data_IF_147418681322
#
_entry.id   IF_147418681322
#
_cell.length_a   1.000
_cell.length_b   1.000
_cell.length_c   1.000
_cell.angle_alpha   90.00
_cell.angle_beta   90.00
_cell.angle_gamma   90.00
#
_symmetry.space_group_name_H-M   'P 1'
#
loop_
_entity.id
_entity.type
_entity.pdbx_description
1 polymer ?
#
# COMPACT_ATOMS: atom_id res chain seq x y z
N UNK A 1 -30.23 -25.39 15.75
CA UNK A 1 -28.72 -25.38 15.85
C UNK A 1 -28.57 -24.01 14.93
N UNK A 2 -28.18 -22.80 15.78
CA UNK A 2 -27.36 -21.37 15.46
C UNK A 2 -26.39 -21.35 16.06
N UNK A 3 -25.23 -22.44 15.28
CA UNK A 3 -23.67 -21.97 15.46
C UNK A 3 -23.18 -21.91 14.27
N UNK A 4 -22.93 -20.75 13.87
CA UNK A 4 -22.42 -20.63 12.44
C UNK A 4 -21.73 -19.08 12.13
N UNK A 5 -22.25 -18.14 12.62
CA UNK A 5 -21.82 -17.12 13.10
C UNK A 5 -21.14 -15.93 14.02
N UNK A 6 -20.15 -16.79 14.36
CA UNK A 6 -19.18 -15.98 15.07
C UNK A 6 -17.47 -16.15 14.98
N UNK A 7 -17.49 -17.32 14.08
CA UNK A 7 -16.24 -17.52 13.67
C UNK A 7 -15.76 -16.19 12.57
N UNK A 8 -16.86 -15.43 11.85
CA UNK A 8 -16.40 -14.32 10.79
C UNK A 8 -16.26 -13.13 11.47
N UNK A 9 -16.99 -13.34 12.85
CA UNK A 9 -16.58 -11.76 13.57
C UNK A 9 -15.15 -11.42 14.10
N UNK A 10 -14.88 -12.67 14.86
CA UNK A 10 -13.48 -12.88 15.06
C UNK A 10 -12.56 -12.18 14.49
N UNK A 11 -12.17 -12.12 13.39
CA UNK A 11 -10.79 -11.49 12.34
C UNK A 11 -11.71 -10.24 11.90
N UNK A 12 -12.82 -10.08 11.80
CA UNK A 12 -13.33 -8.07 12.03
C UNK A 12 -12.66 -7.58 12.89
N UNK A 13 -13.07 -8.27 14.06
CA UNK A 13 -12.25 -7.77 15.63
C UNK A 13 -10.73 -7.68 16.03
N UNK A 14 -10.75 -8.63 15.30
CA UNK A 14 -9.11 -8.21 15.69
C UNK A 14 -7.91 -7.28 14.67
N UNK A 15 -9.01 -7.43 13.30
CA UNK A 15 -8.02 -6.70 12.34
C UNK A 15 -8.85 -5.57 11.68
N UNK A 16 -10.11 -5.34 12.14
CA UNK A 16 -11.53 -3.97 11.63
C UNK A 16 -10.74 -3.90 10.39
N UNK A 17 -10.97 -2.34 10.31
CA UNK A 17 -10.68 -1.72 9.21
C UNK A 17 -8.90 -1.09 9.02
N UNK A 18 -8.54 -1.67 9.86
CA UNK A 18 -6.62 -1.35 10.49
C UNK A 18 -6.24 -2.31 9.53
N UNK A 19 -6.12 -3.00 8.45
CA UNK A 19 -5.31 -2.92 7.43
C UNK A 19 -5.19 -1.84 6.78
N UNK A 20 -6.14 -0.96 6.44
CA UNK A 20 -5.49 0.32 5.78
C UNK A 20 -4.32 1.51 6.74
N UNK A 21 -5.06 1.55 7.70
CA UNK A 21 -4.08 2.06 8.89
C UNK A 21 -2.62 1.46 8.70
N UNK A 22 -2.42 0.43 8.93
CA UNK A 22 -1.26 -0.41 9.34
C UNK A 22 -0.18 -0.40 8.15
N UNK A 23 -1.09 -0.05 6.81
CA UNK A 23 -0.42 0.26 5.65
C UNK A 23 0.12 1.56 5.77
N UNK A 24 -0.38 2.57 5.96
CA UNK A 24 -0.64 3.88 5.76
C UNK A 24 0.81 4.18 7.12
N UNK A 25 0.55 3.49 8.10
CA UNK A 25 1.80 3.67 9.48
C UNK A 25 3.12 3.17 8.91
N UNK A 26 3.16 2.21 8.03
CA UNK A 26 4.03 1.17 7.68
C UNK A 26 4.61 2.56 6.26
N UNK A 27 4.01 2.80 5.40
CA UNK A 27 4.60 4.07 4.37
C UNK A 27 5.51 5.22 5.09
N UNK A 28 4.58 5.67 6.06
CA UNK A 28 5.35 6.83 6.74
C UNK A 28 5.60 6.60 8.26
N UNK A 29 6.61 5.40 8.14
CA UNK A 29 7.25 5.27 9.28
C UNK A 29 8.28 5.65 9.74
N UNK A 30 9.22 6.32 8.31
CA UNK A 30 9.98 6.60 8.99
C UNK A 30 10.50 8.70 8.30
N UNK A 31 9.21 8.69 8.12
CA UNK A 31 8.69 10.09 8.11
C UNK A 31 7.71 10.41 6.85
N UNK A 32 7.75 11.55 6.59
CA UNK A 32 6.67 12.24 5.41
C UNK A 32 7.38 11.12 4.03
N UNK A 33 6.34 10.37 3.11
CA UNK A 33 6.24 10.07 1.92
C UNK A 33 5.65 10.21 1.10
N UNK A 34 6.33 9.52 -0.21
CA UNK A 34 5.41 9.63 -1.38
C UNK A 34 5.44 8.51 -1.64
N UNK A 35 4.12 8.40 -2.54
CA UNK A 35 3.24 7.03 -3.01
C UNK A 35 2.47 7.18 -4.59
N UNK A 36 2.90 5.99 -4.78
CA UNK A 36 2.07 6.16 -6.09
C UNK A 36 0.77 4.92 -6.06
N UNK A 37 0.07 4.80 -7.06
CA UNK A 37 -0.97 4.04 -6.95
C UNK A 37 -1.16 3.33 -8.78
N UNK A 38 -2.19 2.23 -8.47
CA UNK A 38 -2.27 1.33 -9.86
C UNK A 38 -4.42 2.10 -9.84
N UNK A 39 -4.51 2.68 -8.43
CA UNK A 39 -6.04 3.48 -8.54
C UNK A 39 -6.10 4.49 -7.79
N UNK A 40 -5.26 5.71 -8.18
CA UNK A 40 -4.48 7.09 -7.72
C UNK A 40 -6.23 7.84 -7.10
N UNK A 41 -7.41 7.69 -7.38
CA UNK A 41 -8.32 8.77 -6.57
C UNK A 41 -8.71 7.90 -5.58
N UNK A 42 -9.05 6.48 -5.48
CA UNK A 42 -9.36 5.98 -4.39
C UNK A 42 -8.35 5.57 -3.37
N UNK A 43 -6.97 5.19 -3.99
CA UNK A 43 -6.09 5.21 -2.73
C UNK A 43 -5.67 6.58 -2.00
N UNK A 44 -5.55 7.27 -2.49
CA UNK A 44 -5.36 8.64 -2.29
C UNK A 44 -6.62 9.36 -0.69
N UNK A 45 -7.92 9.04 -1.54
CA UNK A 45 -8.86 9.14 -0.64
C UNK A 45 -8.85 8.41 0.85
N UNK A 46 -8.40 6.50 0.89
CA UNK A 46 -8.01 6.27 1.66
C UNK A 46 -6.93 6.44 2.53
N UNK A 47 -5.82 6.66 1.70
CA UNK A 47 -4.12 7.26 2.34
C UNK A 47 -4.67 8.54 3.38
N UNK A 48 -5.61 9.08 2.65
CA UNK A 48 -5.54 10.63 2.79
C UNK A 48 -6.31 10.85 4.83
N UNK A 49 -7.27 9.65 4.60
CA UNK A 49 -8.18 9.61 5.76
C UNK A 49 -7.48 9.13 7.06
N UNK A 50 -6.46 7.69 6.95
CA UNK A 50 -5.34 7.52 7.87
C UNK A 50 -4.72 8.46 8.34
N UNK A 51 -3.99 9.05 7.29
CA UNK A 51 -2.73 9.92 7.37
C UNK A 51 -2.84 10.89 8.41
N UNK A 52 -4.54 11.45 8.08
CA UNK A 52 -4.40 12.73 8.94
C UNK A 52 -5.01 12.34 10.22
N UNK A 53 -5.40 11.47 10.39
CA UNK A 53 -6.18 10.87 11.75
C UNK A 53 -4.55 10.29 12.47
N UNK A 54 -3.71 9.54 11.98
CA UNK A 54 -2.68 9.08 12.84
C UNK A 54 -1.49 10.68 12.98
N UNK A 55 -1.91 11.49 12.30
CA UNK A 55 -0.60 12.82 12.65
C UNK A 55 0.29 12.88 11.33
N UNK A 56 0.14 11.97 10.45
CA UNK A 56 1.49 11.89 9.33
C UNK A 56 0.62 12.34 8.29
N UNK A 57 1.94 11.97 7.08
CA UNK A 57 1.93 12.49 5.65
C UNK A 57 2.36 11.87 4.58
N UNK A 58 1.31 11.62 3.75
CA UNK A 58 1.78 10.66 2.51
C UNK A 58 1.03 11.56 1.58
N UNK A 59 1.97 11.46 0.44
CA UNK A 59 1.69 12.45 -0.66
C UNK A 59 1.45 11.48 -2.02
N UNK A 60 0.83 11.27 -2.66
CA UNK A 60 0.40 11.22 -4.13
C UNK A 60 1.24 11.28 -5.15
N UNK A 61 1.91 11.06 -5.67
CA UNK A 61 2.36 10.68 -7.09
C UNK A 61 1.53 9.94 -8.03
N UNK A 62 1.09 11.42 -8.95
CA UNK A 62 -0.27 11.16 -10.06
C UNK A 62 0.73 9.82 -11.03
N UNK A 63 0.11 9.04 -11.44
CA UNK A 63 0.70 7.48 -12.54
C UNK A 63 1.35 8.63 -13.81
N UNK A 64 1.04 9.87 -14.52
CA UNK A 64 1.80 10.21 -15.13
C UNK A 64 3.19 11.07 -15.00
N UNK A 65 2.74 11.04 -13.15
CA UNK A 65 4.46 12.08 -12.93
C UNK A 65 5.92 10.50 -12.10
N UNK A 66 5.11 9.59 -12.20
CA UNK A 66 5.71 8.04 -11.75
C UNK A 66 7.23 7.95 -11.92
N UNK A 67 7.67 8.33 -13.24
CA UNK A 67 8.70 8.35 -13.64
C UNK A 67 9.72 9.33 -13.23
N UNK A 68 9.47 10.82 -13.37
CA UNK A 68 9.75 12.32 -12.87
C UNK A 68 10.46 11.93 -11.17
N UNK A 69 9.02 11.89 -10.89
CA UNK A 69 8.87 12.25 -9.37
C UNK A 69 9.59 10.84 -8.54
N UNK A 70 9.29 9.65 -9.19
CA UNK A 70 9.87 8.50 -8.95
C UNK A 70 9.93 8.10 -6.78
N UNK A 71 8.52 8.00 -7.03
CA UNK A 71 7.77 7.99 -5.99
C UNK A 71 8.75 6.81 -4.36
N UNK A 72 8.74 6.93 -3.13
CA UNK A 72 9.39 6.01 -2.64
C UNK A 72 8.33 4.74 -2.23
N UNK A 73 7.32 5.03 -2.19
CA UNK A 73 6.23 3.71 -2.16
C UNK A 73 5.36 3.54 -3.56
N UNK A 74 4.77 2.42 -4.04
CA UNK A 74 3.83 1.79 -4.38
C UNK A 74 2.80 0.74 -4.34
N UNK A 75 1.56 1.49 -3.81
CA UNK A 75 0.36 0.97 -3.38
C UNK A 75 -0.87 0.65 -4.92
N UNK A 76 -0.60 -1.03 -4.89
CA UNK A 76 -1.44 -1.59 -5.77
C UNK A 76 -2.60 -2.33 -4.89
N UNK A 77 -3.77 -2.14 -5.42
CA UNK A 77 -4.79 -2.25 -5.44
C UNK A 77 -5.43 -3.50 -6.45
N UNK A 78 -5.65 -4.76 -5.81
CA UNK A 78 -6.12 -6.19 -6.27
C UNK A 78 -5.52 -7.15 -5.25
N UNK A 79 -5.71 -8.61 -5.96
CA UNK A 79 -5.31 -9.75 -5.43
C UNK A 79 -3.90 -9.48 -5.19
N UNK A 80 -3.40 -9.86 -3.72
CA UNK A 80 -1.80 -9.87 -3.64
C UNK A 80 -1.06 -11.22 -4.34
N UNK A 81 -2.23 -12.07 -4.19
CA UNK A 81 -1.66 -13.25 -4.97
C UNK A 81 -1.21 -13.09 -6.17
N UNK A 82 -1.81 -13.14 -7.12
CA UNK A 82 -1.83 -12.32 -8.74
C UNK A 82 -0.32 -11.67 -8.63
N UNK A 83 -0.11 -10.56 -8.18
CA UNK A 83 0.61 -9.72 -8.13
C UNK A 83 1.96 -10.08 -8.06
N UNK A 84 3.14 -9.55 -8.50
CA UNK A 84 4.48 -9.85 -8.64
C UNK A 84 5.01 -9.33 -7.88
N UNK A 85 6.80 -10.08 -7.25
CA UNK A 85 7.25 -9.61 -6.25
C UNK A 85 8.00 -8.86 -6.25
N UNK A 86 8.06 -8.03 -7.66
CA UNK A 86 8.78 -7.32 -8.20
C UNK A 86 7.88 -6.29 -8.96
N UNK A 87 8.27 -4.60 -9.21
CA UNK A 87 7.37 -4.17 -10.51
C UNK A 87 8.42 -3.09 -10.76
N UNK A 88 8.24 -3.11 -12.13
CA UNK A 88 9.63 -2.28 -13.25
C UNK A 88 8.43 -1.50 -13.83
N UNK A 89 7.93 -0.60 -13.46
CA UNK A 89 7.46 0.70 -14.36
C UNK A 89 8.21 0.86 -15.47
N UNK A 90 7.69 1.36 -16.64
CA UNK A 90 8.35 1.88 -18.06
C UNK A 90 9.58 3.42 -17.61
N UNK A 91 10.13 3.01 -16.99
CA UNK A 91 10.83 4.33 -16.50
C UNK A 91 12.19 3.47 -16.18
N UNK A 92 13.11 4.01 -17.13
CA UNK A 92 14.25 3.71 -16.78
C UNK A 92 15.31 3.49 -15.21
N UNK A 93 15.67 2.36 -14.70
CA UNK A 93 16.50 2.21 -13.55
C UNK A 93 15.75 2.29 -12.45
N UNK A 94 13.76 1.92 -12.91
CA UNK A 94 13.50 2.29 -11.58
C UNK A 94 12.72 0.67 -11.09
N UNK A 95 12.82 0.17 -9.95
CA UNK A 95 12.28 -1.27 -9.25
C UNK A 95 11.56 -0.88 -8.31
N UNK A 96 10.49 -1.60 -7.97
CA UNK A 96 10.50 -1.71 -6.55
C UNK A 96 9.60 -3.06 -6.07
N UNK A 97 10.23 -3.64 -5.46
CA UNK A 97 10.16 -4.91 -4.00
C UNK A 97 8.87 -4.93 -3.46
N UNK A 98 8.28 -5.96 -3.29
CA UNK A 98 7.15 -6.28 -2.69
C UNK A 98 7.58 -5.79 -1.28
N UNK A 99 7.17 -4.86 -0.43
CA UNK A 99 7.61 -4.99 1.00
C UNK A 99 6.52 -5.24 1.77
N UNK A 100 4.92 -5.63 1.47
CA UNK A 100 4.13 -6.39 2.05
C UNK A 100 2.82 -6.56 1.27
N UNK A 101 1.77 -7.39 1.91
CA UNK A 101 0.60 -7.04 1.44
C UNK A 101 -0.48 -6.89 2.65
N UNK A 102 -2.05 -6.33 2.19
CA UNK A 102 -2.31 -6.41 3.41
C UNK A 102 -4.16 -7.28 2.40
N UNK A 103 -4.69 -8.32 2.98
CA UNK A 103 -5.69 -8.61 2.71
C UNK A 103 -6.51 -8.35 2.87
N UNK A 104 -7.74 -7.99 2.27
CA UNK A 104 -9.18 -7.30 2.98
C UNK A 104 -10.00 -8.62 3.63
N UNK A 105 -10.41 -8.55 5.12
CA UNK A 105 -11.47 -9.22 5.52
C UNK A 105 -12.67 -9.16 6.09
N UNK A 106 -13.90 -9.13 4.55
CA UNK A 106 -14.68 -8.50 4.63
C UNK A 106 -15.74 -8.76 3.32
N UNK A 107 -16.61 -7.62 2.98
CA UNK A 107 -17.56 -7.82 1.81
C UNK A 107 -17.58 -7.08 1.24
N UNK A 108 -16.65 -5.77 1.23
CA UNK A 108 -16.17 -4.82 0.32
C UNK A 108 -14.94 -4.05 0.21
N UNK A 109 -13.79 -4.45 0.20
CA UNK A 109 -12.81 -3.67 0.46
C UNK A 109 -11.68 -4.37 -0.28
N UNK A 110 -10.39 -3.41 -0.69
CA UNK A 110 -9.52 -4.36 -1.25
C UNK A 110 -8.31 -4.29 -0.92
N UNK A 111 -7.73 -5.53 -1.09
CA UNK A 111 -6.32 -5.84 -0.52
C UNK A 111 -5.27 -4.78 -1.78
N UNK A 112 -4.18 -4.41 -0.79
CA UNK A 112 -3.61 -3.76 -0.93
C UNK A 112 -2.21 -4.28 -0.96
N UNK A 113 -1.27 -3.96 -2.23
CA UNK A 113 0.29 -4.89 -1.87
C UNK A 113 1.11 -3.23 -1.85
N UNK A 114 2.30 -3.71 -0.82
CA UNK A 114 3.00 -2.22 -1.11
C UNK A 114 4.62 -2.36 -1.70
N UNK A 115 4.81 -1.65 -2.44
CA UNK A 115 6.08 -1.76 -2.96
C UNK A 115 7.03 -0.71 -2.50
N UNK A 116 7.93 -0.79 -2.22
CA UNK A 116 8.91 0.28 -2.21
C UNK A 116 10.27 0.26 -3.10
N UNK A 117 10.44 1.54 -3.15
CA UNK A 117 11.79 1.71 -4.24
C UNK A 117 12.82 0.94 -3.92
N UNK A 118 13.45 0.05 -4.88
CA UNK A 118 14.76 -0.36 -4.57
C UNK A 118 15.71 0.33 -4.63
N UNK A 119 16.29 0.34 -3.20
CA UNK A 119 17.91 1.46 -3.36
C UNK A 119 18.59 0.85 -4.56
N UNK A 120 18.78 1.74 -5.37
CA UNK A 120 20.37 1.60 -6.21
C UNK A 120 21.46 0.85 -5.97
N UNK A 121 21.88 0.13 -5.90
CA UNK A 121 23.09 -0.63 -5.06
C UNK A 121 24.31 0.20 -5.56
N UNK A 122 24.96 1.47 -4.74
CA UNK A 122 26.26 1.73 -5.19
C UNK A 122 26.93 0.90 -5.43
N UNK A 123 27.75 1.25 -6.47
CA UNK A 123 28.59 0.21 -7.47
C UNK A 123 29.99 0.93 -6.32
N UNK A 124 30.43 0.61 -5.63
CA UNK A 124 31.24 0.36 -5.13
C UNK A 124 32.79 0.27 -6.09
N UNK A 125 33.66 1.20 -5.99
CA UNK A 125 34.82 1.72 -6.47
C UNK A 125 36.03 0.12 -6.26
#
# INVERSE_FOLDING_TARGET
MVAGTASLLLPFYEYGRGSYSAMVDRITRDGPATYGSNSDFRTAMVVDYFAIRSSRKASLVPQKSLCAERPDWLIYEGDPDSQPASVEPKCADLAYDRAGASRYWGLSGLSWTLYQKRSAIPLRP
#
